data_IF_846379642488
#
_entry.id   IF_846379642488
#
_cell.length_a   1.000
_cell.length_b   1.000
_cell.length_c   1.000
_cell.angle_alpha   90.00
_cell.angle_beta   90.00
_cell.angle_gamma   90.00
#
_symmetry.space_group_name_H-M   'P 1'
#
loop_
_entity.id
_entity.type
_entity.pdbx_description
1 polymer ?
#
# COMPACT_ATOMS: atom_id res chain seq x y z
N UNK A 1 18.60 -11.73 5.33
CA UNK A 1 17.73 -12.52 3.99
C UNK A 1 16.78 -11.41 3.41
N UNK A 2 17.07 -11.20 2.39
CA UNK A 2 16.16 -9.59 1.53
C UNK A 2 16.09 -10.01 0.63
N UNK A 3 14.80 -10.42 0.30
CA UNK A 3 14.27 -10.85 -1.50
C UNK A 3 14.32 -9.60 -2.54
N UNK A 4 15.26 -9.05 -3.06
CA UNK A 4 14.87 -7.83 -4.07
C UNK A 4 14.02 -7.71 -4.78
N UNK A 5 13.62 -8.95 -4.97
CA UNK A 5 12.68 -9.37 -6.17
C UNK A 5 11.38 -8.99 -5.74
N UNK A 6 10.71 -9.70 -4.60
CA UNK A 6 9.69 -9.09 -3.68
C UNK A 6 9.54 -7.75 -3.42
N UNK A 7 10.85 -7.09 -3.12
CA UNK A 7 10.47 -5.35 -2.72
C UNK A 7 10.05 -4.67 -4.04
N UNK A 8 10.84 -5.45 -5.68
CA UNK A 8 10.33 -4.56 -7.02
C UNK A 8 8.90 -5.08 -6.77
N UNK A 9 8.42 -5.98 -6.40
CA UNK A 9 7.30 -6.29 -7.15
C UNK A 9 6.39 -5.36 -6.53
N UNK A 10 6.46 -5.25 -4.71
CA UNK A 10 5.44 -4.32 -4.21
C UNK A 10 5.77 -3.04 -4.13
N UNK A 11 7.51 -2.43 -4.80
CA UNK A 11 6.80 -0.71 -5.31
C UNK A 11 6.63 -0.86 -6.83
N UNK A 12 6.34 -1.92 -7.84
CA UNK A 12 5.90 -1.66 -9.36
C UNK A 12 4.71 -1.85 -8.67
N UNK A 13 3.69 -2.89 -7.87
CA UNK A 13 2.38 -2.95 -7.80
C UNK A 13 2.09 -1.44 -6.78
N UNK A 14 2.76 -0.54 -6.35
CA UNK A 14 2.41 0.67 -5.34
C UNK A 14 2.54 2.06 -6.76
N UNK A 15 3.53 1.68 -7.98
CA UNK A 15 3.34 2.32 -8.87
C UNK A 15 1.94 2.56 -10.07
N UNK A 16 1.54 1.37 -9.81
CA UNK A 16 0.10 1.26 -10.97
C UNK A 16 -0.97 1.78 -9.91
N UNK A 17 -1.06 1.39 -8.61
CA UNK A 17 -1.71 1.55 -7.52
C UNK A 17 -1.81 2.97 -7.73
N UNK A 18 -0.98 4.14 -7.73
CA UNK A 18 -1.02 5.49 -7.49
C UNK A 18 -0.89 6.09 -8.81
N UNK A 19 -1.08 5.57 -9.57
CA UNK A 19 -2.25 5.81 -10.91
C UNK A 19 -3.60 5.07 -11.56
N UNK A 20 -4.08 3.97 -10.69
CA UNK A 20 -5.16 3.19 -10.98
C UNK A 20 -6.22 3.89 -10.22
N UNK A 21 -7.32 4.36 -10.67
CA UNK A 21 -8.54 4.59 -9.50
C UNK A 21 -8.66 3.16 -8.62
N UNK A 22 -9.25 3.54 -7.75
CA UNK A 22 -9.49 2.63 -6.23
C UNK A 22 -9.04 2.94 -4.93
N UNK A 23 -9.39 2.23 -4.39
CA UNK A 23 -9.16 2.30 -2.85
C UNK A 23 -7.49 2.29 -2.09
N UNK A 24 -6.78 1.90 -2.87
CA UNK A 24 -5.19 2.05 -2.83
C UNK A 24 -4.96 3.46 -3.50
N UNK A 25 -5.52 4.28 -4.45
CA UNK A 25 -5.14 5.37 -4.81
C UNK A 25 -6.03 6.27 -3.98
N UNK A 26 -6.70 6.43 -3.52
CA UNK A 26 -7.56 7.24 -2.31
C UNK A 26 -6.31 7.13 -1.23
N UNK A 27 -6.04 5.96 -0.58
CA UNK A 27 -5.01 6.08 0.55
C UNK A 27 -3.95 6.57 -0.21
N UNK A 28 -3.32 6.74 -0.99
CA UNK A 28 -2.45 7.68 -1.78
C UNK A 28 -2.86 8.71 -1.48
N UNK A 29 -3.54 9.25 -1.84
CA UNK A 29 -4.58 10.37 -2.31
C UNK A 29 -4.42 11.17 -0.97
N UNK A 30 -5.14 10.86 0.27
CA UNK A 30 -5.30 10.70 1.36
C UNK A 30 -3.74 11.41 1.99
N UNK A 31 -2.49 10.45 1.76
CA UNK A 31 -1.40 10.75 1.85
C UNK A 31 -0.46 11.79 1.61
N UNK A 32 -1.25 12.14 0.10
CA UNK A 32 -0.88 13.64 -0.74
C UNK A 32 -1.11 14.99 0.54
N UNK A 33 -2.56 14.37 0.55
CA UNK A 33 -3.59 15.63 1.15
C UNK A 33 -2.48 15.91 2.69
N UNK A 34 -2.06 15.34 3.34
CA UNK A 34 -1.02 15.06 4.69
C UNK A 34 0.26 16.35 4.11
N UNK A 35 0.57 16.43 3.47
CA UNK A 35 1.56 17.17 2.52
C UNK A 35 3.08 15.89 2.55
N UNK A 36 2.62 15.02 2.28
CA UNK A 36 3.77 14.12 2.07
C UNK A 36 3.92 14.23 0.53
N UNK A 37 5.55 14.00 0.08
CA UNK A 37 6.17 14.27 -1.10
C UNK A 37 6.21 12.49 -1.62
N UNK A 38 5.17 12.60 -3.26
CA UNK A 38 4.98 11.64 -3.94
C UNK A 38 5.90 10.50 -4.30
N UNK A 39 7.20 10.47 -3.58
CA UNK A 39 8.19 9.28 -4.03
C UNK A 39 8.10 8.63 -2.09
N UNK A 40 7.56 9.56 -1.45
CA UNK A 40 7.23 8.50 -0.12
C UNK A 40 6.31 8.36 0.33
N UNK A 41 5.09 8.73 -0.51
CA UNK A 41 3.40 8.31 -0.68
C UNK A 41 3.77 7.30 -1.19
N UNK A 42 4.12 6.74 -2.21
CA UNK A 42 4.29 5.65 -3.25
C UNK A 42 5.33 4.73 -2.34
N UNK A 43 6.05 4.90 -1.25
CA UNK A 43 7.13 4.07 -0.59
C UNK A 43 5.77 3.60 0.57
N UNK A 44 5.16 4.23 1.58
CA UNK A 44 4.26 4.11 2.51
C UNK A 44 2.81 3.04 1.80
N UNK A 45 2.67 3.48 0.46
CA UNK A 45 1.46 2.66 -0.37
C UNK A 45 2.02 0.66 -0.31
N UNK A 46 3.36 1.32 -0.90
CA UNK A 46 4.19 -0.12 -0.85
C UNK A 46 4.07 -0.89 -0.25
N UNK A 47 4.48 -0.52 1.28
CA UNK A 47 4.40 -0.94 2.70
C UNK A 47 2.87 -1.69 2.99
N UNK A 48 1.87 -0.58 2.76
CA UNK A 48 0.71 -1.14 2.95
C UNK A 48 0.22 -2.57 2.57
N UNK A 49 0.50 -2.42 0.33
CA UNK A 49 1.10 -3.27 -0.06
C UNK A 49 0.98 -4.59 0.68
N UNK A 50 2.46 -4.73 1.39
CA UNK A 50 2.73 -5.71 1.63
C UNK A 50 2.46 -6.53 2.98
N UNK A 51 1.86 -5.64 3.83
CA UNK A 51 0.90 -5.63 5.34
C UNK A 51 0.41 -6.59 4.33
N UNK A 52 -0.76 -5.88 4.16
CA UNK A 52 -1.92 -6.39 3.26
C UNK A 52 -2.02 -8.03 2.65
N UNK A 53 -1.06 -8.03 1.83
CA UNK A 53 -0.70 -9.32 1.39
C UNK A 53 -0.11 -10.32 2.58
N UNK A 54 0.64 -9.83 2.99
CA UNK A 54 1.17 -10.71 4.59
C UNK A 54 -0.37 -11.05 5.44
N UNK A 55 -0.68 -10.16 5.52
CA UNK A 55 -2.30 -10.79 6.20
C UNK A 55 -3.17 -11.48 5.55
N UNK A 56 -3.33 -11.47 4.47
CA UNK A 56 -4.60 -12.35 3.44
C UNK A 56 -3.70 -13.92 3.49
N UNK A 57 -2.47 -13.96 3.23
CA UNK A 57 -1.59 -14.90 3.15
C UNK A 57 -1.67 -15.79 4.47
N UNK A 58 -1.25 -15.20 5.68
CA UNK A 58 -0.92 -15.77 7.07
C UNK A 58 -2.54 -16.16 7.47
N UNK A 59 -3.28 -15.29 7.22
CA UNK A 59 -4.74 -15.25 8.10
C UNK A 59 -6.04 -16.20 7.07
N UNK A 60 -5.75 -16.35 5.61
CA UNK A 60 -6.86 -16.47 4.87
C UNK A 60 -7.88 -15.78 4.47
N UNK A 61 -7.48 -14.40 5.04
CA UNK A 61 -8.66 -13.57 5.41
C UNK A 61 -8.95 -12.78 3.99
N UNK A 62 -10.51 -12.22 3.88
CA UNK A 62 -10.44 -11.71 2.24
C UNK A 62 -9.50 -10.45 2.21
N UNK A 63 -9.22 -9.48 1.12
CA UNK A 63 -8.83 -8.50 1.54
C UNK A 63 -10.42 -7.20 1.83
N UNK A 64 -10.16 -6.46 2.51
CA UNK A 64 -10.86 -5.25 2.89
C UNK A 64 -10.32 -3.81 2.94
N UNK A 65 -10.81 -3.54 2.10
CA UNK A 65 -10.34 -1.85 1.76
C UNK A 65 -10.43 -0.85 2.66
N UNK A 66 -11.32 -1.41 4.31
CA UNK A 66 -11.61 -0.84 5.21
C UNK A 66 -10.29 -1.01 5.94
N UNK A 67 -9.46 -2.00 5.84
CA UNK A 67 -8.08 -1.84 6.51
C UNK A 67 -7.23 -0.73 5.84
N UNK A 68 -7.48 -0.38 5.03
CA UNK A 68 -6.92 0.89 4.00
C UNK A 68 -6.54 2.62 5.54
N UNK A 69 -8.16 2.45 5.98
CA UNK A 69 -8.34 3.81 6.85
C UNK A 69 -7.29 3.54 7.72
N UNK A 70 -6.92 4.33 7.82
CA UNK A 70 -6.34 5.19 9.08
C UNK A 70 -6.59 4.60 10.46
N UNK A 71 -5.72 3.71 11.30
CA UNK A 71 -6.37 3.06 12.44
C UNK A 71 -6.21 4.40 13.69
N UNK A 72 -7.15 4.83 13.95
CA UNK A 72 -7.43 6.04 14.95
C UNK A 72 -6.73 5.33 16.25
N UNK A 73 -5.67 5.80 16.44
CA UNK A 73 -4.55 5.75 17.82
C UNK A 73 -5.39 6.09 18.80
#
# INVERSE_FOLDING_TARGET
NHNHDIKNIFKSAATQASSCAGPLHDFYEALLAKGMRSSMARLTLARKIATITLIVWKRGERFDAEQLKPQAA
#
